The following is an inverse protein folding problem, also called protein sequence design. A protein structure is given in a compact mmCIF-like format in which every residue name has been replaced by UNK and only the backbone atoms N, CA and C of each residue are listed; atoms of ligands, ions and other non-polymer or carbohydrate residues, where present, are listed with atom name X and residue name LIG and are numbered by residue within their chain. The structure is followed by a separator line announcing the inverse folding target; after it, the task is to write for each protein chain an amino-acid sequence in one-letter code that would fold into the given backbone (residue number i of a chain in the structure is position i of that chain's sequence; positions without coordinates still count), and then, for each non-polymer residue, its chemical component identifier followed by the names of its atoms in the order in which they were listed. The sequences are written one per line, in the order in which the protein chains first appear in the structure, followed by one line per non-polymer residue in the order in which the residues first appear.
data_IF_955405697976
#
_entry.id   IF_955405697976
#
_cell.length_a   1.000
_cell.length_b   1.000
_cell.length_c   1.000
_cell.angle_alpha   90.00
_cell.angle_beta   90.00
_cell.angle_gamma   90.00
#
_symmetry.space_group_name_H-M   'P 1'
#
loop_
_entity.id
_entity.type
_entity.pdbx_description
1 polymer ?
#
# COMPACT_ATOMS: atom_id res chain seq x y z
N UNK A 1 7.13 -42.59 36.61
CA UNK A 1 7.46 -42.34 35.68
C UNK A 1 6.35 -41.36 35.14
N UNK A 2 6.95 -40.48 35.06
CA UNK A 2 6.25 -38.73 34.64
C UNK A 2 6.03 -39.08 33.39
N UNK A 3 4.89 -38.98 32.98
CA UNK A 3 4.50 -38.20 31.52
C UNK A 3 4.63 -37.04 31.42
N UNK A 4 5.62 -36.67 30.61
CA UNK A 4 5.84 -36.08 29.71
C UNK A 4 4.67 -35.35 29.04
N UNK A 5 3.52 -34.64 29.18
CA UNK A 5 2.62 -33.90 28.72
C UNK A 5 3.42 -32.53 27.44
N UNK A 6 3.64 -33.26 26.49
CA UNK A 6 4.24 -32.38 25.39
C UNK A 6 2.72 -31.35 24.92
N UNK A 7 3.15 -30.08 25.65
CA UNK A 7 2.07 -29.02 25.18
C UNK A 7 2.68 -29.08 23.65
N UNK A 8 1.64 -29.40 22.48
CA UNK A 8 1.79 -29.19 21.32
C UNK A 8 1.59 -27.09 21.34
N UNK A 9 2.14 -26.55 21.85
CA UNK A 9 1.86 -25.29 21.64
C UNK A 9 1.76 -24.92 19.77
N UNK A 10 0.57 -24.28 19.73
CA UNK A 10 -0.28 -24.46 18.00
C UNK A 10 -0.05 -22.99 18.40
N UNK A 11 1.20 -22.35 17.58
CA UNK A 11 1.84 -20.74 17.51
C UNK A 11 1.86 -21.21 15.95
N UNK A 12 1.73 -19.83 15.52
CA UNK A 12 2.23 -19.16 14.15
C UNK A 12 3.84 -19.54 13.66
N UNK A 13 4.26 -20.16 14.35
CA UNK A 13 5.88 -20.58 14.02
C UNK A 13 5.36 -22.06 13.09
N UNK A 14 4.50 -23.14 13.88
CA UNK A 14 4.77 -24.30 13.44
C UNK A 14 4.02 -24.70 12.55
N UNK A 15 2.72 -24.37 12.24
CA UNK A 15 1.84 -24.22 11.27
C UNK A 15 1.80 -23.47 10.08
N UNK A 16 2.15 -23.89 8.60
CA UNK A 16 2.37 -23.28 7.90
C UNK A 16 1.01 -22.62 7.28
N UNK A 17 -0.22 -23.21 7.14
CA UNK A 17 -1.30 -22.32 6.88
C UNK A 17 -1.78 -21.46 7.47
N UNK A 18 -1.37 -21.52 9.04
CA UNK A 18 -1.63 -20.40 10.39
C UNK A 18 -1.07 -19.22 9.88
N UNK A 19 0.41 -19.15 9.26
CA UNK A 19 1.07 -18.18 8.44
C UNK A 19 -0.03 -17.06 7.75
N UNK A 20 -0.74 -17.43 6.93
CA UNK A 20 -2.25 -17.65 6.09
C UNK A 20 -3.28 -17.03 6.86
N UNK A 21 -3.21 -17.50 8.09
CA UNK A 21 -4.77 -17.47 9.09
C UNK A 21 -5.08 -15.72 9.56
N UNK A 22 -4.15 -14.88 9.33
CA UNK A 22 -4.63 -13.45 9.55
C UNK A 22 -4.74 -12.63 8.38
N UNK A 23 -5.29 -11.88 8.11
CA UNK A 23 -5.70 -10.51 7.69
C UNK A 23 -4.48 -9.83 7.50
N UNK A 24 -3.70 -9.72 8.75
CA UNK A 24 -2.57 -9.19 8.83
C UNK A 24 -1.52 -9.14 8.10
N UNK A 25 -0.98 -10.66 7.50
CA UNK A 25 -0.21 -11.38 6.99
C UNK A 25 0.06 -10.38 5.47
N UNK A 26 -1.18 -10.65 4.93
CA UNK A 26 -2.00 -10.27 3.45
C UNK A 26 -1.41 -9.06 3.42
N UNK A 27 -1.58 -8.32 4.44
CA UNK A 27 -1.88 -6.74 4.38
C UNK A 27 -0.13 -6.06 4.42
N UNK A 28 0.92 -6.83 5.52
CA UNK A 28 1.93 -6.99 5.23
C UNK A 28 2.81 -6.90 3.70
N UNK A 29 2.24 -7.98 3.04
CA UNK A 29 2.93 -8.44 1.57
C UNK A 29 2.45 -7.42 0.88
N UNK A 30 0.80 -7.28 0.61
CA UNK A 30 0.55 -6.49 -0.54
C UNK A 30 0.66 -4.71 -0.31
N UNK A 31 0.59 -4.14 1.05
CA UNK A 31 0.65 -2.63 1.44
C UNK A 31 2.11 -2.07 1.19
N UNK A 32 3.29 -3.05 1.17
CA UNK A 32 4.60 -1.98 0.19
C UNK A 32 4.34 -2.48 -1.06
N UNK A 33 4.37 -3.51 -1.42
CA UNK A 33 3.95 -3.85 -3.14
C UNK A 33 3.29 -2.94 -3.70
N UNK A 34 1.94 -2.50 -3.49
CA UNK A 34 1.42 -1.19 -3.63
C UNK A 34 1.59 -0.06 -3.34
N UNK A 35 2.66 0.33 -2.15
CA UNK A 35 3.03 1.88 -2.04
C UNK A 35 4.60 1.76 -3.06
N UNK A 36 5.35 0.89 -3.02
CA UNK A 36 5.98 0.99 -4.39
C UNK A 36 5.83 0.65 -6.14
N UNK A 37 4.83 0.21 -6.07
CA UNK A 37 3.63 -0.10 -7.06
C UNK A 37 3.36 1.78 -7.44
N UNK A 38 2.61 2.24 -6.62
CA UNK A 38 1.44 3.29 -6.89
C UNK A 38 3.00 4.65 -6.90
N UNK A 39 3.98 4.39 -6.11
CA UNK A 39 5.33 5.41 -6.38
C UNK A 39 5.88 5.42 -7.70
N UNK A 40 5.63 4.50 -8.17
CA UNK A 40 6.72 4.07 -9.70
C UNK A 40 5.61 5.01 -10.66
N UNK A 41 3.99 4.64 -10.42
CA UNK A 41 3.14 4.81 -11.37
C UNK A 41 2.77 6.29 -11.35
N UNK A 42 2.63 7.22 -10.49
CA UNK A 42 2.92 8.10 -10.31
C UNK A 42 4.10 8.84 -10.56
N UNK A 43 5.61 8.31 -10.43
CA UNK A 43 5.95 8.93 -11.42
C UNK A 43 6.11 8.86 -13.08
N UNK A 44 5.62 7.58 -13.56
CA UNK A 44 5.30 7.90 -15.00
C UNK A 44 4.36 8.74 -15.15
N UNK A 45 3.52 8.74 -14.33
CA UNK A 45 2.37 10.06 -14.87
C UNK A 45 2.72 11.56 -14.34
N UNK A 46 3.70 11.22 -13.84
CA UNK A 46 4.45 12.62 -13.55
C UNK A 46 5.03 13.49 -14.87
N UNK A 47 6.16 12.28 -15.25
CA UNK A 47 6.51 12.43 -16.40
C UNK A 47 5.83 12.35 -17.76
N UNK A 48 4.44 12.23 -18.11
CA UNK A 48 3.47 11.95 -18.91
C UNK A 48 2.82 13.54 -18.59
N UNK A 49 2.41 13.74 -17.99
CA UNK A 49 1.84 14.85 -17.41
C UNK A 49 3.28 16.15 -18.00
N UNK A 50 4.36 16.04 -16.97
CA UNK A 50 5.42 17.02 -17.40
C UNK A 50 5.68 17.41 -18.93
N UNK A 51 5.78 15.92 -19.74
CA UNK A 51 6.42 16.12 -21.09
C UNK A 51 5.20 16.47 -21.61
N UNK A 52 3.52 16.59 -21.58
CA UNK A 52 2.21 16.84 -21.88
C UNK A 52 2.57 18.52 -21.95
N UNK A 53 2.90 18.73 -20.64
CA UNK A 53 2.62 20.72 -20.31
C UNK A 53 3.88 21.30 -21.04
N UNK A 54 5.03 20.45 -21.56
CA UNK A 54 5.64 21.43 -22.07
C UNK A 54 5.37 21.72 -23.46
N UNK A 55 5.16 20.42 -24.11
CA UNK A 55 4.33 20.24 -25.56
C UNK A 55 3.14 21.14 -25.60
N UNK A 56 2.55 21.48 -24.82
CA UNK A 56 1.30 22.03 -25.16
C UNK A 56 1.81 23.59 -25.69
N UNK A 57 2.29 23.79 -25.38
CA UNK A 57 2.45 25.30 -26.24
C UNK A 57 1.47 26.29 -25.46
N UNK A 58 1.06 26.73 -26.49
CA UNK A 58 -0.45 28.01 -26.32
C UNK A 58 -1.33 27.64 -26.41
N UNK A 59 -1.94 26.23 -26.57
CA UNK A 59 -3.05 25.57 -26.12
C UNK A 59 -3.35 25.31 -24.66
N UNK A 60 -4.63 26.36 -24.49
CA UNK A 60 -4.80 26.41 -23.48
C UNK A 60 -5.90 24.92 -23.23
N UNK A 61 -6.31 24.13 -23.93
CA UNK A 61 -6.97 22.91 -23.91
C UNK A 61 -5.92 21.96 -23.74
N UNK A 62 -4.68 21.34 -23.61
CA UNK A 62 -3.55 20.90 -23.56
C UNK A 62 -2.76 21.39 -22.14
N UNK A 63 -2.41 22.58 -21.87
CA UNK A 63 -2.63 22.94 -20.46
C UNK A 63 -3.44 22.65 -19.35
N UNK A 64 -4.86 22.24 -19.62
CA UNK A 64 -5.70 21.70 -18.78
C UNK A 64 -5.48 20.91 -18.51
N UNK A 65 -5.59 19.76 -19.21
CA UNK A 65 -5.19 18.52 -20.05
C UNK A 65 -3.81 17.98 -19.15
N UNK A 66 -3.02 18.60 -19.13
CA UNK A 66 -2.18 18.18 -17.98
C UNK A 66 -1.76 18.65 -16.71
N UNK A 67 -2.27 19.67 -16.30
CA UNK A 67 -3.21 19.74 -15.43
C UNK A 67 -4.00 18.81 -14.31
N UNK A 68 -5.17 18.15 -15.59
CA UNK A 68 -5.56 16.81 -14.72
C UNK A 68 -5.00 16.07 -14.48
N UNK A 69 -3.96 15.52 -15.14
CA UNK A 69 -3.40 14.33 -14.67
C UNK A 69 -2.30 14.28 -14.11
N UNK A 70 -1.66 15.72 -13.32
CA UNK A 70 -0.82 15.93 -12.34
C UNK A 70 -1.84 16.06 -10.86
N UNK A 71 -3.23 16.54 -11.09
CA UNK A 71 -4.30 16.39 -9.95
C UNK A 71 -4.76 14.85 -10.27
N UNK A 72 -5.00 13.98 -10.81
CA UNK A 72 -5.18 12.54 -10.77
C UNK A 72 -4.32 11.81 -9.73
N UNK A 73 -2.93 12.63 -10.27
CA UNK A 73 -2.01 11.48 -9.91
C UNK A 73 -1.83 11.33 -8.37
N UNK A 74 -1.86 13.17 -8.24
CA UNK A 74 -1.38 13.50 -6.85
C UNK A 74 -2.87 12.74 -5.37
N UNK A 75 -4.15 13.08 -5.82
CA UNK A 75 -5.26 12.28 -5.38
C UNK A 75 -4.81 10.69 -5.58
N UNK A 76 -4.57 10.22 -6.41
CA UNK A 76 -4.57 8.34 -6.05
C UNK A 76 -2.89 8.01 -5.14
N UNK A 77 -2.05 9.25 -5.30
CA UNK A 77 -0.77 8.96 -3.92
C UNK A 77 -1.14 9.20 -2.77
N UNK A 78 -2.34 10.31 -2.83
CA UNK A 78 -3.77 10.88 -1.34
C UNK A 78 -3.99 9.58 -0.72
N UNK A 79 -4.74 9.01 -1.39
CA UNK A 79 -5.57 7.95 -1.05
C UNK A 79 -4.63 6.80 -0.84
N UNK A 80 -3.68 6.38 -1.23
CA UNK A 80 -2.64 5.37 -0.72
C UNK A 80 -2.08 5.50 0.15
N UNK A 81 -1.36 6.72 0.55
CA UNK A 81 -1.23 7.43 1.68
C UNK A 81 -1.91 7.09 3.02
N UNK A 82 -3.22 7.52 2.47
CA UNK A 82 -4.46 7.86 3.39
C UNK A 82 -4.60 6.31 3.90
N UNK A 83 -4.71 5.21 3.06
CA UNK A 83 -5.06 3.83 3.31
C UNK A 83 -4.01 3.42 4.05
N UNK A 84 -2.65 3.80 3.73
CA UNK A 84 -1.75 3.25 5.31
C UNK A 84 -2.00 3.71 6.40
N UNK A 85 -2.25 5.07 6.64
CA UNK A 85 -2.68 5.55 8.09
C UNK A 85 -3.22 4.89 8.64
N UNK A 86 -4.75 4.33 7.83
CA UNK A 86 -6.14 4.16 8.36
C UNK A 86 -5.79 2.98 8.86
N UNK A 87 -5.44 1.69 8.16
CA UNK A 87 -4.35 0.72 8.40
C UNK A 87 -3.96 0.13 9.68
N UNK A 88 -2.94 1.12 9.90
CA UNK A 88 -2.33 1.59 11.22
C UNK A 88 -2.89 1.75 12.11
N UNK A 89 -3.61 2.85 11.55
CA UNK A 89 -4.70 3.25 13.18
C UNK A 89 -5.69 1.98 13.75
N UNK A 90 -6.55 1.40 12.86
CA UNK A 90 -7.23 0.36 12.93
C UNK A 90 -6.38 -0.73 13.85
N UNK A 91 -5.19 -0.95 13.32
CA UNK A 91 -4.20 -1.79 14.07
C UNK A 91 -3.77 -1.36 14.98
N UNK A 92 -3.78 -0.28 15.46
CA UNK A 92 -3.55 0.31 16.83
C UNK A 92 -4.74 0.56 17.40
N UNK A 93 -5.83 0.62 17.05
CA UNK A 93 -7.05 0.22 18.62
C UNK A 93 -7.06 -1.09 18.65
N UNK A 94 -7.35 -2.66 17.82
CA UNK A 94 -7.31 -4.07 18.00
C UNK A 94 -6.21 -4.12 18.60
N UNK A 95 -5.38 -3.92 18.82
CA UNK A 95 -4.07 -3.58 19.94
C UNK A 95 -3.65 -4.62 19.34
N UNK A 96 -3.40 -5.16 17.94
CA UNK A 96 -2.59 -5.89 16.69
C UNK A 96 -1.46 -4.88 16.19
N UNK A 97 -0.31 -5.31 15.78
CA UNK A 97 0.93 -4.28 15.19
C UNK A 97 0.41 -5.23 13.72
N UNK A 98 -0.19 -4.98 13.13
CA UNK A 98 -1.09 -5.20 11.67
C UNK A 98 0.34 -4.84 10.56
N UNK A 99 1.44 -3.95 10.92
CA UNK A 99 2.38 -3.27 9.95
C UNK A 99 3.08 -3.38 10.75
N UNK A 100 4.37 -4.35 10.85
CA UNK A 100 5.50 -4.53 10.96
C UNK A 100 6.77 -3.54 10.79
#
# INVERSE_FOLDING_TARGET
MNVVHAEVVINESTFGPAKIANFATILNVILPLLMTGAAVIFLAMLLLGAYQWITAGDSAENMKKAQAVFTSAIIGLVIVLVSFVLVRVIGYIIGVQILQ
#
